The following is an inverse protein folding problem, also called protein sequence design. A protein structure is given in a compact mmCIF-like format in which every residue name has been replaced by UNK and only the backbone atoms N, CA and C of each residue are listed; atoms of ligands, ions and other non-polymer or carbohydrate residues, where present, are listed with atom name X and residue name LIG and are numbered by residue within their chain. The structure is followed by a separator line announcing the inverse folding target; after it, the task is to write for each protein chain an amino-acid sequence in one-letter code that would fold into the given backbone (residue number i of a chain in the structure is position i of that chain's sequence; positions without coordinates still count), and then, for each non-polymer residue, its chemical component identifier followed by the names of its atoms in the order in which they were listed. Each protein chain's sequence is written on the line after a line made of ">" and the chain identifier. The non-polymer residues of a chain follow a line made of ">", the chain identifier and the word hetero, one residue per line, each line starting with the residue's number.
data_IF_529468759881
#
_entry.id   IF_529468759881
#
_cell.length_a   1.000
_cell.length_b   1.000
_cell.length_c   1.000
_cell.angle_alpha   90.00
_cell.angle_beta   90.00
_cell.angle_gamma   90.00
#
_symmetry.space_group_name_H-M   'P 1'
#
loop_
_entity.id
_entity.type
_entity.pdbx_description
1 polymer ?
#
# COMPACT_ATOMS: atom_id res chain seq x y z
N UNK A 1 -25.98 49.34 15.65
CA UNK A 1 -25.25 49.30 14.33
C UNK A 1 -24.05 48.28 15.04
N UNK A 2 -23.88 46.62 15.03
CA UNK A 2 -22.80 45.93 14.94
C UNK A 2 -23.47 44.93 14.76
N UNK A 3 -23.12 44.18 13.74
CA UNK A 3 -23.02 42.93 13.22
C UNK A 3 -22.25 41.60 14.41
N UNK A 4 -22.57 40.72 14.86
CA UNK A 4 -22.18 39.57 15.07
C UNK A 4 -21.96 38.57 13.90
N UNK A 5 -20.63 38.40 12.74
CA UNK A 5 -20.44 37.55 11.86
C UNK A 5 -20.35 36.15 12.76
N UNK A 6 -21.39 35.06 12.42
CA UNK A 6 -20.95 33.70 12.37
C UNK A 6 -20.11 33.10 12.00
N UNK A 7 -18.71 32.44 12.39
CA UNK A 7 -18.37 30.86 12.23
C UNK A 7 -18.66 30.50 11.32
N UNK A 8 -18.95 30.23 10.39
CA UNK A 8 -18.88 29.29 9.06
C UNK A 8 -17.17 28.34 9.39
N UNK A 9 -17.72 27.25 9.94
CA UNK A 9 -16.75 25.89 9.94
C UNK A 9 -16.88 25.46 8.40
N UNK A 10 -15.57 25.84 7.58
CA UNK A 10 -15.79 25.47 5.93
C UNK A 10 -14.89 23.74 6.53
N UNK A 11 -16.26 22.58 6.40
CA UNK A 11 -15.51 21.43 6.24
C UNK A 11 -15.08 21.70 4.86
N UNK A 12 -13.43 21.21 4.80
CA UNK A 12 -12.90 20.65 3.27
C UNK A 12 -13.19 19.28 3.54
N UNK A 13 -14.16 19.59 2.36
CA UNK A 13 -14.69 17.66 2.27
C UNK A 13 -13.23 17.58 1.08
N UNK A 14 -12.82 16.65 1.67
CA UNK A 14 -11.73 15.45 0.73
C UNK A 14 -12.36 15.28 -0.54
N UNK A 15 -12.45 15.41 -2.05
CA UNK A 15 -12.61 15.07 -2.60
C UNK A 15 -11.54 14.23 -3.43
N UNK A 16 -11.74 12.93 -2.77
CA UNK A 16 -10.22 12.25 -3.38
C UNK A 16 -10.47 12.03 -5.21
N UNK A 17 -10.42 13.27 -5.89
CA UNK A 17 -10.94 13.15 -7.12
C UNK A 17 -10.10 11.49 -7.89
N UNK A 18 -10.87 10.67 -8.47
CA UNK A 18 -10.29 9.86 -9.67
C UNK A 18 -9.26 10.32 -10.40
N UNK A 19 -8.24 10.12 -10.49
CA UNK A 19 -7.25 11.26 -11.59
C UNK A 19 -7.95 10.66 -12.85
N UNK A 20 -8.68 11.89 -13.48
CA UNK A 20 -8.98 11.80 -14.89
C UNK A 20 -7.72 11.72 -15.48
N UNK A 21 -6.65 10.95 -15.94
CA UNK A 21 -5.94 10.54 -16.53
C UNK A 21 -6.60 10.45 -17.95
N UNK A 22 -6.19 11.38 -19.35
CA UNK A 22 -6.93 11.00 -20.29
C UNK A 22 -6.99 9.94 -21.05
N UNK A 23 -7.94 9.21 -20.79
CA UNK A 23 -7.91 7.44 -21.69
C UNK A 23 -6.85 6.99 -22.96
N UNK A 24 -6.04 6.73 -22.31
CA UNK A 24 -5.30 6.01 -23.37
C UNK A 24 -5.87 4.83 -24.19
N UNK A 25 -5.30 4.86 -25.32
CA UNK A 25 -5.65 3.31 -25.87
C UNK A 25 -4.64 2.09 -24.87
N UNK A 26 -5.20 1.37 -24.36
CA UNK A 26 -4.60 0.27 -23.20
C UNK A 26 -4.84 -0.70 -23.84
N UNK A 27 -4.12 -1.78 -23.82
CA UNK A 27 -4.11 -2.96 -24.17
C UNK A 27 -5.48 -4.02 -23.35
N UNK A 28 -5.43 -3.30 -21.95
CA UNK A 28 -6.38 -4.05 -21.59
C UNK A 28 -7.37 -4.06 -21.00
N UNK A 29 -8.28 -4.44 -20.94
CA UNK A 29 -9.54 -3.84 -20.78
C UNK A 29 -10.52 -4.87 -19.53
N UNK A 30 -10.79 -4.41 -18.32
CA UNK A 30 -11.54 -4.52 -17.62
C UNK A 30 -13.02 -4.51 -17.54
N UNK A 31 -14.04 -5.57 -17.02
CA UNK A 31 -15.56 -5.73 -16.68
C UNK A 31 -15.25 -6.09 -15.40
N UNK A 32 -16.12 -5.39 -14.36
CA UNK A 32 -16.86 -5.85 -13.27
C UNK A 32 -18.38 -6.25 -13.17
N UNK A 33 -18.83 -7.32 -12.90
CA UNK A 33 -20.20 -7.71 -12.64
C UNK A 33 -20.75 -8.33 -11.20
N UNK A 34 -21.70 -8.09 -10.69
CA UNK A 34 -22.28 -8.74 -9.81
C UNK A 34 -22.24 -10.24 -9.89
N UNK A 35 -21.85 -10.59 -8.83
CA UNK A 35 -21.64 -12.12 -8.39
C UNK A 35 -22.51 -12.39 -7.10
N UNK A 36 -23.21 -11.83 -6.95
CA UNK A 36 -24.03 -12.40 -5.47
C UNK A 36 -24.29 -11.15 -4.79
N UNK A 37 -24.35 -11.18 -3.43
CA UNK A 37 -24.34 -9.76 -2.85
C UNK A 37 -23.78 -9.43 -2.99
N UNK A 38 -22.71 -9.26 -2.49
CA UNK A 38 -21.09 -8.39 -2.06
C UNK A 38 -19.96 -8.93 -2.91
N UNK A 39 -20.38 -9.70 -3.58
CA UNK A 39 -19.22 -10.57 -4.51
C UNK A 39 -19.45 -9.95 -6.02
N UNK A 40 -18.60 -9.62 -6.36
CA UNK A 40 -18.05 -8.76 -8.20
C UNK A 40 -17.23 -10.18 -8.68
N UNK A 41 -17.12 -10.07 -10.18
CA UNK A 41 -16.37 -10.93 -10.52
C UNK A 41 -16.09 -9.82 -11.52
N UNK A 42 -14.79 -9.90 -11.75
CA UNK A 42 -13.72 -9.16 -11.96
C UNK A 42 -12.88 -9.78 -13.85
N UNK A 43 -13.23 -9.45 -14.65
CA UNK A 43 -12.30 -9.98 -15.91
C UNK A 43 -11.72 -9.17 -16.75
N UNK A 44 -10.59 -9.37 -16.51
CA UNK A 44 -9.13 -8.88 -17.56
C UNK A 44 -9.13 -8.94 -18.80
N UNK A 45 -9.16 -8.48 -19.39
CA UNK A 45 -8.94 -9.13 -21.17
C UNK A 45 -7.17 -8.17 -21.91
N UNK A 46 -6.67 -8.74 -22.38
CA UNK A 46 -5.47 -8.68 -23.35
C UNK A 46 -6.20 -8.23 -24.68
N UNK A 47 -7.15 -6.85 -24.97
CA UNK A 47 -7.69 -7.05 -26.85
C UNK A 47 -6.56 -6.39 -27.59
N UNK A 48 -4.85 -6.59 -26.59
CA UNK A 48 -3.77 -6.33 -27.92
C UNK A 48 -3.72 -7.66 -28.96
N UNK A 49 -2.78 -7.22 -29.79
CA UNK A 49 -2.24 -8.16 -30.61
C UNK A 49 -1.46 -8.95 -30.12
N UNK A 50 -0.49 -8.68 -28.98
CA UNK A 50 0.58 -9.21 -28.24
C UNK A 50 0.10 -9.49 -26.93
N UNK A 51 0.84 -10.56 -26.62
CA UNK A 51 1.21 -11.14 -25.24
C UNK A 51 1.68 -9.86 -24.45
N UNK A 52 1.53 -10.31 -23.01
CA UNK A 52 1.76 -9.41 -22.10
C UNK A 52 2.16 -10.05 -20.85
N UNK A 53 3.42 -9.36 -20.56
CA UNK A 53 3.76 -9.59 -19.47
C UNK A 53 3.80 -8.79 -18.24
N UNK A 54 2.64 -9.46 -17.51
CA UNK A 54 2.30 -8.10 -16.27
C UNK A 54 2.60 -8.44 -15.02
N UNK A 55 3.11 -7.47 -13.79
CA UNK A 55 3.84 -7.75 -12.32
C UNK A 55 2.07 -8.19 -12.06
N UNK A 56 2.70 -9.15 -11.17
CA UNK A 56 1.43 -9.95 -10.39
C UNK A 56 1.30 -9.12 -9.18
N UNK A 57 2.19 -9.01 -8.22
CA UNK A 57 1.75 -8.36 -6.71
C UNK A 57 1.31 -7.15 -6.72
N UNK A 58 0.28 -6.41 -5.92
CA UNK A 58 0.27 -5.35 -5.29
C UNK A 58 -1.55 -5.02 -6.39
N UNK A 59 -1.54 -6.56 -7.18
CA UNK A 59 -2.61 -6.01 -8.78
C UNK A 59 -3.53 -6.77 -8.43
N UNK A 60 -4.56 -6.36 -9.56
CA UNK A 60 -5.86 -7.43 -9.52
C UNK A 60 -5.18 -8.79 -10.14
N UNK A 61 -4.29 -9.20 -10.29
CA UNK A 61 -3.77 -10.85 -10.66
C UNK A 61 -3.25 -11.13 -9.08
N UNK A 62 -3.27 -10.62 -8.41
CA UNK A 62 -2.48 -10.77 -6.70
C UNK A 62 -3.55 -12.13 -6.42
N UNK A 63 -3.11 -12.91 -5.92
CA UNK A 63 -3.92 -13.74 -4.78
C UNK A 63 -4.04 -13.14 -3.32
N UNK A 64 -3.22 -12.37 -2.72
CA UNK A 64 -3.30 -11.38 -1.64
C UNK A 64 -4.67 -10.86 -1.56
N UNK A 65 -4.68 -10.52 0.13
CA UNK A 65 -6.37 -9.64 0.18
C UNK A 65 -5.60 -8.03 0.00
N UNK A 66 -5.27 -7.43 -0.54
CA UNK A 66 -5.23 -6.42 -1.53
C UNK A 66 -6.52 -5.84 -2.36
N UNK A 67 -6.43 -4.21 -2.44
CA UNK A 67 -7.20 -3.75 -2.89
C UNK A 67 -7.27 -3.55 -4.63
N UNK A 68 -8.11 -4.98 -5.21
CA UNK A 68 -8.74 -4.76 -6.24
C UNK A 68 -9.91 -4.09 -6.88
N UNK A 69 -10.83 -3.63 -5.99
CA UNK A 69 -11.93 -3.00 -6.53
C UNK A 69 -11.79 -1.24 -5.66
N UNK A 70 -12.35 -0.32 -6.25
CA UNK A 70 -12.58 0.32 -4.97
C UNK A 70 -14.08 0.68 -4.92
N UNK A 71 -14.08 1.16 -3.71
CA UNK A 71 -15.74 0.84 -3.73
C UNK A 71 -15.78 1.91 -3.34
N UNK A 72 -17.68 2.64 -3.42
CA UNK A 72 -18.08 3.64 -2.76
C UNK A 72 -19.30 4.04 -2.49
N UNK A 73 -19.80 4.81 -1.30
CA UNK A 73 -20.94 5.23 -0.70
C UNK A 73 -21.21 6.27 -1.58
N UNK A 74 -21.94 6.53 -2.34
CA UNK A 74 -22.64 7.85 -3.17
C UNK A 74 -21.12 8.08 -3.71
N UNK A 75 -20.81 8.87 -3.36
CA UNK A 75 -18.96 9.52 -3.97
C UNK A 75 -17.82 9.44 -2.57
N UNK A 76 -18.22 9.20 -1.84
CA UNK A 76 -17.48 8.60 -0.57
C UNK A 76 -16.85 7.34 -0.88
N UNK A 77 -15.38 7.45 -1.39
CA UNK A 77 -14.58 6.23 -1.28
C UNK A 77 -14.42 6.00 -0.28
N UNK A 78 -15.12 4.17 0.29
CA UNK A 78 -14.68 3.04 1.89
C UNK A 78 -13.21 3.08 1.71
N UNK A 79 -12.56 3.02 3.19
CA UNK A 79 -11.56 2.59 3.66
C UNK A 79 -11.65 1.16 3.43
N UNK A 80 -9.94 0.44 3.07
CA UNK A 80 -10.13 -0.53 2.54
C UNK A 80 -8.96 -1.13 3.61
N UNK A 81 -9.31 -2.76 4.11
CA UNK A 81 -9.06 -3.09 5.39
C UNK A 81 -7.88 -4.10 5.00
N UNK A 82 -7.90 -4.83 3.80
CA UNK A 82 -6.98 -5.83 3.72
C UNK A 82 -5.53 -5.21 3.39
N UNK A 83 -4.51 -5.70 3.23
CA UNK A 83 -3.08 -5.86 2.83
C UNK A 83 -2.19 -4.88 2.35
N UNK A 84 -1.71 -3.92 2.68
CA UNK A 84 -0.12 -3.13 2.33
C UNK A 84 0.97 -4.27 1.64
N UNK A 85 1.59 -3.93 0.77
CA UNK A 85 2.64 -4.56 0.25
C UNK A 85 3.79 -3.55 0.30
N UNK A 86 5.29 -4.28 0.71
CA UNK A 86 6.08 -3.80 0.28
C UNK A 86 6.76 -4.21 -0.83
N UNK A 87 6.55 -3.57 -2.09
CA UNK A 87 7.57 -4.26 -3.28
C UNK A 87 8.98 -4.27 -3.07
N UNK A 88 9.69 -5.41 -4.05
CA UNK A 88 10.89 -5.68 -3.77
C UNK A 88 11.82 -4.49 -5.41
N UNK A 89 12.86 -4.26 -5.27
CA UNK A 89 13.38 -3.22 -5.94
C UNK A 89 13.25 -4.64 -6.99
N UNK A 90 14.05 -3.61 -8.30
CA UNK A 90 13.84 -4.21 -9.85
C UNK A 90 14.65 -5.34 -9.97
N UNK A 91 16.15 -5.13 -9.36
CA UNK A 91 16.93 -6.16 -9.30
C UNK A 91 16.50 -7.51 -8.69
N UNK A 92 15.65 -7.56 -7.62
CA UNK A 92 14.92 -8.56 -7.15
C UNK A 92 13.78 -8.95 -7.41
N UNK A 93 13.43 -8.60 -8.63
CA UNK A 93 12.08 -9.24 -9.42
C UNK A 93 12.63 -9.99 -10.67
N UNK A 94 11.99 -11.62 -10.35
CA UNK A 94 11.98 -12.77 -11.29
C UNK A 94 10.62 -12.98 -12.01
N UNK A 95 10.70 -13.78 -12.77
CA UNK A 95 9.61 -14.60 -13.70
C UNK A 95 8.61 -14.62 -13.18
N UNK A 96 9.06 -15.18 -11.78
CA UNK A 96 7.46 -15.80 -10.93
C UNK A 96 6.59 -14.45 -10.60
N UNK A 97 7.41 -13.12 -10.48
CA UNK A 97 6.99 -11.84 -10.30
C UNK A 97 5.85 -11.60 -10.99
N UNK A 98 6.10 -12.08 -12.11
CA UNK A 98 5.00 -11.60 -13.45
C UNK A 98 3.99 -12.59 -14.05
N UNK A 99 3.26 -12.46 -14.84
CA UNK A 99 1.95 -13.67 -15.39
C UNK A 99 2.32 -12.50 -16.74
N UNK A 100 1.92 -13.82 -17.61
CA UNK A 100 2.02 -13.46 -19.05
C UNK A 100 0.29 -13.90 -20.03
N UNK A 101 -0.05 -12.80 -20.02
CA UNK A 101 -1.52 -12.92 -20.49
C UNK A 101 -1.42 -12.65 -22.05
N UNK A 102 -2.17 -13.90 -22.74
CA UNK A 102 -1.54 -14.17 -24.20
C UNK A 102 -2.87 -12.82 -25.03
N UNK A 103 -2.67 -12.48 -25.87
CA UNK A 103 -3.51 -12.24 -26.95
C UNK A 103 -4.61 -12.39 -27.26
N UNK A 104 -6.03 -11.82 -26.39
CA UNK A 104 -7.28 -12.59 -26.74
C UNK A 104 -7.39 -12.91 -25.31
N UNK A 105 -6.50 -13.48 -24.68
CA UNK A 105 -6.84 -14.18 -23.22
C UNK A 105 -7.09 -13.16 -22.39
N UNK A 106 -8.34 -14.09 -21.56
CA UNK A 106 -9.36 -13.32 -20.53
C UNK A 106 -8.93 -13.84 -19.23
N UNK A 107 -8.31 -13.22 -17.61
CA UNK A 107 -8.43 -13.68 -17.19
C UNK A 107 -9.32 -13.14 -15.82
N UNK A 108 -9.96 -13.76 -15.44
CA UNK A 108 -11.37 -13.52 -14.09
C UNK A 108 -10.89 -14.12 -12.49
N UNK A 109 -11.16 -13.14 -11.77
CA UNK A 109 -11.01 -13.00 -10.31
C UNK A 109 -12.71 -12.70 -9.72
N UNK A 110 -12.60 -12.77 -8.66
CA UNK A 110 -13.90 -13.08 -7.64
C UNK A 110 -13.28 -12.31 -6.55
N UNK A 111 -14.04 -11.33 -6.22
CA UNK A 111 -14.02 -10.46 -4.95
C UNK A 111 -14.70 -10.62 -4.36
N UNK A 112 -15.30 -10.63 -2.84
CA UNK A 112 -15.99 -10.03 -2.09
C UNK A 112 -16.08 -8.40 -1.39
N UNK A 113 -16.21 -7.73 -1.85
CA UNK A 113 -15.80 -6.44 -1.10
C UNK A 113 -16.30 -6.28 0.06
N UNK A 114 -17.34 -7.20 0.98
CA UNK A 114 -17.49 -7.15 2.16
C UNK A 114 -16.66 -7.44 3.19
N UNK A 115 -15.56 -8.11 2.65
CA UNK A 115 -14.68 -8.70 3.41
C UNK A 115 -13.41 -7.70 3.53
N UNK A 116 -13.43 -6.90 2.87
CA UNK A 116 -12.50 -5.74 3.36
C UNK A 116 -12.94 -4.44 3.32
N UNK A 117 -14.14 -3.95 2.99
CA UNK A 117 -14.86 -3.02 3.45
C UNK A 117 -16.04 -2.87 4.30
N UNK A 118 -15.60 -1.88 5.61
CA UNK A 118 -17.16 -1.69 6.04
C UNK A 118 -18.38 -0.78 5.16
N UNK A 119 -19.16 -1.80 5.59
CA UNK A 119 -20.21 -0.93 4.41
C UNK A 119 -21.44 0.00 5.62
N UNK A 120 -20.83 -0.50 6.77
CA UNK A 120 -22.43 0.15 7.89
C UNK A 120 -23.29 -0.33 7.28
N UNK A 121 -24.56 0.60 7.35
CA UNK A 121 -26.01 0.63 6.79
C UNK A 121 -26.36 0.72 5.31
N UNK A 122 -25.38 1.59 4.71
CA UNK A 122 -25.49 1.61 3.38
C UNK A 122 -26.05 -0.13 2.35
N UNK A 123 -26.68 0.30 1.59
CA UNK A 123 -27.74 -1.00 0.96
C UNK A 123 -26.61 -0.59 -0.53
N UNK A 124 -26.49 0.55 -0.93
CA UNK A 124 -26.25 1.31 -2.46
C UNK A 124 -25.07 1.33 -2.50
N UNK A 125 -24.14 0.71 -3.67
CA UNK A 125 -22.71 1.02 -3.91
C UNK A 125 -21.97 1.08 -5.20
N UNK A 126 -21.42 1.91 -5.61
CA UNK A 126 -20.52 1.80 -6.58
C UNK A 126 -19.15 1.05 -6.59
N UNK A 127 -19.11 0.03 -7.51
CA UNK A 127 -17.96 -0.66 -7.47
C UNK A 127 -16.92 -0.65 -8.63
N UNK A 128 -15.81 -0.48 -8.65
CA UNK A 128 -15.31 -0.37 -10.12
C UNK A 128 -13.44 -0.66 -9.77
N UNK A 129 -12.66 -1.01 -10.60
CA UNK A 129 -11.46 -1.47 -10.77
C UNK A 129 -11.26 0.36 -11.62
N UNK A 130 -10.06 0.42 -11.17
CA UNK A 130 -9.08 1.70 -11.23
C UNK A 130 -8.25 1.66 -11.02
N UNK A 131 -6.81 1.28 -12.01
CA UNK A 131 -5.44 1.55 -11.75
C UNK A 131 -4.50 1.32 -12.26
N UNK A 132 -3.06 0.56 -11.88
CA UNK A 132 -2.22 0.49 -13.10
C UNK A 132 -1.64 -0.99 -12.85
N UNK A 133 -1.44 -1.36 -13.83
CA UNK A 133 -0.65 -2.85 -13.80
C UNK A 133 1.24 -2.64 -14.88
N UNK A 134 2.08 -2.62 -13.88
CA UNK A 134 3.05 -2.46 -14.25
C UNK A 134 3.64 -3.83 -15.08
N UNK A 135 4.43 -3.63 -16.19
CA UNK A 135 4.52 -4.35 -17.24
C UNK A 135 6.34 -4.32 -17.77
N UNK A 136 6.42 -5.75 -18.18
CA UNK A 136 7.80 -5.96 -18.37
C UNK A 136 7.92 -6.53 -19.92
N UNK A 137 8.91 -6.06 -20.86
CA UNK A 137 9.08 -6.71 -21.76
C UNK A 137 9.00 -8.21 -22.00
N UNK A 138 8.95 -9.06 -23.04
CA UNK A 138 9.51 -10.12 -23.13
C UNK A 138 10.67 -10.79 -22.90
N UNK A 139 10.65 -11.50 -21.99
CA UNK A 139 12.19 -12.31 -21.81
C UNK A 139 12.90 -11.15 -20.75
N UNK A 140 12.09 -10.21 -20.01
CA UNK A 140 12.62 -9.54 -19.33
C UNK A 140 12.30 -9.37 -17.85
N UNK A 141 12.50 -9.31 -16.87
CA UNK A 141 11.99 -8.63 -15.91
C UNK A 141 11.82 -7.38 -15.07
N UNK A 142 12.76 -6.65 -16.27
CA UNK A 142 12.89 -4.83 -16.12
C UNK A 142 11.17 -4.47 -16.53
N UNK A 143 10.23 -3.79 -15.52
CA UNK A 143 9.42 -3.18 -15.55
C UNK A 143 9.79 -1.79 -16.36
N UNK A 144 9.12 -1.98 -17.59
CA UNK A 144 9.35 -1.20 -18.60
C UNK A 144 8.11 0.08 -18.57
N UNK A 145 7.07 -0.06 -17.88
CA UNK A 145 6.41 0.66 -17.70
C UNK A 145 4.91 0.59 -17.03
N UNK A 146 3.94 1.16 -16.75
CA UNK A 146 2.73 1.04 -16.07
C UNK A 146 1.68 0.88 -17.29
N UNK A 147 0.84 -0.42 -17.34
CA UNK A 147 -0.54 -0.31 -18.42
C UNK A 147 -1.93 0.16 -17.31
N UNK A 148 -2.69 1.30 -17.91
CA UNK A 148 -3.92 1.73 -17.20
C UNK A 148 -4.77 0.35 -17.22
N UNK A 149 -5.90 0.60 -16.19
CA UNK A 149 -6.99 0.03 -16.22
C UNK A 149 -8.11 0.78 -15.69
N UNK A 150 -9.22 1.02 -16.79
CA UNK A 150 -10.49 1.36 -15.94
C UNK A 150 -11.91 0.52 -16.38
N UNK A 151 -12.24 -0.14 -15.61
CA UNK A 151 -13.52 -1.10 -15.64
C UNK A 151 -14.72 0.22 -15.71
N UNK A 152 -15.91 -0.69 -16.38
CA UNK A 152 -17.73 -0.19 -16.13
C UNK A 152 -17.57 0.15 -14.58
N UNK A 153 -18.09 1.20 -14.42
CA UNK A 153 -18.88 1.27 -12.88
C UNK A 153 -19.86 0.51 -12.55
N UNK A 154 -19.99 -0.62 -11.29
CA UNK A 154 -20.95 -1.36 -11.49
C UNK A 154 -21.57 -1.05 -10.14
N UNK A 155 -22.70 -0.21 -10.23
CA UNK A 155 -24.17 -0.08 -9.61
C UNK A 155 -24.58 -1.17 -8.53
N UNK A 156 -24.30 -1.32 -7.35
CA UNK A 156 -25.06 -2.86 -6.56
C UNK A 156 -25.87 -1.76 -6.00
N UNK A 157 -27.12 -2.58 -5.74
CA UNK A 157 -28.34 -1.80 -5.25
C UNK A 157 -28.82 -3.29 -4.09
N UNK A 158 -29.26 -2.96 -3.30
CA UNK A 158 -30.38 -3.64 -2.25
C UNK A 158 -29.19 -4.73 -1.63
N UNK A 159 -28.20 -4.06 -0.93
CA UNK A 159 -27.91 -5.11 -0.79
C UNK A 159 -28.29 -5.62 0.84
N UNK A 160 -27.88 -6.99 1.22
CA UNK A 160 -27.92 -7.57 2.64
C UNK A 160 -27.02 -6.78 3.30
N UNK A 161 -27.14 -6.09 4.16
CA UNK A 161 -26.35 -5.49 5.12
C UNK A 161 -25.73 -6.17 6.42
N UNK A 162 -26.84 -7.10 6.43
CA UNK A 162 -26.63 -8.23 7.45
C UNK A 162 -25.46 -9.13 7.18
N UNK A 163 -26.18 -9.73 6.06
CA UNK A 163 -25.31 -10.62 4.96
C UNK A 163 -23.73 -10.00 4.86
N UNK A 164 -23.61 -9.27 4.78
CA UNK A 164 -22.46 -8.44 4.53
C UNK A 164 -21.52 -7.96 5.53
N UNK A 165 -21.85 -7.76 6.92
CA UNK A 165 -21.41 -7.87 8.02
C UNK A 165 -21.23 -9.48 8.57
N UNK A 166 -21.92 -9.82 7.69
CA UNK A 166 -21.77 -11.61 8.61
C UNK A 166 -20.41 -11.81 7.48
N UNK A 167 -20.42 -11.51 6.44
CA UNK A 167 -19.24 -11.81 5.41
C UNK A 167 -18.12 -11.69 5.72
N UNK A 168 -17.85 -9.92 6.58
CA UNK A 168 -16.85 -9.26 7.04
C UNK A 168 -15.96 -9.97 8.50
N UNK A 169 -17.08 -10.35 9.30
CA UNK A 169 -16.82 -10.62 10.25
C UNK A 169 -16.34 -12.26 9.82
N UNK A 170 -16.94 -13.20 9.10
CA UNK A 170 -16.48 -14.37 9.01
C UNK A 170 -14.84 -14.07 8.52
N UNK A 171 -14.61 -13.02 7.08
CA UNK A 171 -13.45 -13.15 6.70
C UNK A 171 -12.13 -13.04 7.96
N UNK A 172 -12.51 -11.57 8.70
CA UNK A 172 -11.69 -11.38 9.80
C UNK A 172 -11.64 -12.51 10.71
N UNK A 173 -12.43 -13.53 10.91
CA UNK A 173 -12.18 -14.79 12.21
C UNK A 173 -11.23 -16.03 10.72
N UNK A 174 -11.37 -15.89 9.63
CA UNK A 174 -10.17 -17.30 9.03
C UNK A 174 -8.97 -15.96 9.23
N UNK A 175 -8.72 -15.05 9.27
CA UNK A 175 -7.67 -14.22 9.32
C UNK A 175 -7.26 -14.36 11.02
N UNK A 176 -7.86 -14.45 11.87
CA UNK A 176 -7.71 -14.72 13.38
C UNK A 176 -7.28 -15.61 13.75
N UNK A 177 -6.72 -16.52 12.95
CA UNK A 177 -6.54 -18.10 13.01
C UNK A 177 -4.73 -17.85 12.84
N UNK A 178 -4.08 -16.78 12.83
CA UNK A 178 -2.80 -16.87 13.20
C UNK A 178 -2.03 -16.19 14.32
N UNK A 179 -2.29 -16.98 15.09
CA UNK A 179 -0.88 -17.17 16.68
C UNK A 179 0.31 -17.23 16.20
N UNK A 180 1.29 -16.55 15.73
CA UNK A 180 2.88 -16.79 16.04
C UNK A 180 3.57 -15.31 16.10
N UNK A 181 3.88 -14.88 17.25
CA UNK A 181 4.85 -13.33 17.85
C UNK A 181 6.20 -14.62 17.99
N UNK A 182 6.05 -15.93 18.19
CA UNK A 182 6.93 -17.02 18.32
C UNK A 182 7.55 -17.61 17.41
N UNK A 183 7.35 -17.30 16.65
CA UNK A 183 8.01 -18.06 14.83
C UNK A 183 9.66 -17.07 14.49
N UNK A 184 9.36 -16.00 15.22
CA UNK A 184 10.97 -15.48 15.32
C UNK A 184 11.97 -15.60 15.56
N UNK A 185 12.83 -17.00 14.97
CA UNK A 185 13.40 -18.01 15.50
C UNK A 185 15.09 -17.93 15.29
N UNK A 186 15.78 -17.84 15.80
CA UNK A 186 17.63 -17.89 15.42
C UNK A 186 17.72 -16.75 14.73
N UNK A 187 18.38 -17.04 13.18
CA UNK A 187 18.88 -15.57 12.42
C UNK A 187 17.32 -15.02 12.33
N UNK A 188 16.49 -15.13 12.07
CA UNK A 188 15.10 -14.39 11.74
C UNK A 188 14.93 -13.24 12.52
N UNK A 189 15.28 -13.92 13.94
CA UNK A 189 15.06 -13.23 15.29
C UNK A 189 15.82 -12.37 15.14
N UNK A 190 17.43 -12.99 15.07
CA UNK A 190 18.51 -11.39 15.15
C UNK A 190 18.40 -10.48 14.07
N UNK A 191 17.96 -10.88 12.76
CA UNK A 191 17.72 -9.45 11.54
C UNK A 191 16.37 -8.66 12.16
N UNK A 192 15.24 -9.25 12.51
CA UNK A 192 14.69 -8.38 12.88
C UNK A 192 15.01 -7.34 13.70
N UNK A 193 15.11 -8.30 15.13
CA UNK A 193 15.41 -7.05 16.05
C UNK A 193 16.85 -5.96 15.97
N UNK A 194 17.92 -6.56 15.15
CA UNK A 194 18.34 -5.61 14.78
C UNK A 194 18.07 -4.83 13.74
N UNK A 195 17.17 -4.78 12.73
CA UNK A 195 16.51 -4.30 11.82
C UNK A 195 15.29 -2.99 12.67
N UNK A 196 14.88 -3.10 13.62
CA UNK A 196 13.67 -2.39 14.59
C UNK A 196 14.94 -1.81 15.21
N UNK A 197 15.85 -1.99 15.61
CA UNK A 197 17.10 -1.13 16.66
C UNK A 197 17.47 0.13 15.71
N UNK A 198 17.97 0.00 14.22
CA UNK A 198 18.11 0.72 12.88
C UNK A 198 16.94 1.88 12.62
N UNK A 199 15.71 0.87 12.48
CA UNK A 199 14.36 1.56 12.33
C UNK A 199 14.14 2.63 13.25
N UNK A 200 14.31 2.37 14.28
CA UNK A 200 14.47 3.54 15.24
C UNK A 200 14.92 4.56 15.25
N UNK A 201 16.84 4.31 15.28
CA UNK A 201 17.53 5.40 15.18
C UNK A 201 17.40 5.93 13.77
N UNK A 202 16.89 5.60 12.78
CA UNK A 202 16.40 6.09 10.97
C UNK A 202 15.16 7.47 11.72
N UNK A 203 14.50 7.25 11.84
CA UNK A 203 13.34 7.35 12.48
C UNK A 203 13.53 8.93 13.33
N UNK A 204 14.26 8.42 14.42
CA UNK A 204 14.59 9.64 14.54
C UNK A 204 15.17 10.93 14.59
N UNK A 205 17.16 10.15 13.59
CA UNK A 205 16.81 10.80 12.70
C UNK A 205 16.06 12.20 11.93
N UNK A 206 15.53 11.15 11.08
CA UNK A 206 15.03 11.84 10.18
C UNK A 206 13.88 12.75 10.46
N UNK A 207 13.23 12.43 12.08
CA UNK A 207 12.57 13.74 12.60
C UNK A 207 13.47 14.68 12.72
N UNK A 208 14.20 14.98 13.66
CA UNK A 208 15.57 15.58 13.95
C UNK A 208 16.07 16.65 12.70
N UNK A 209 15.63 16.00 11.34
CA UNK A 209 15.80 16.37 9.93
C UNK A 209 15.31 17.56 9.66
N UNK A 210 13.85 17.07 9.62
CA UNK A 210 12.43 17.58 8.95
C UNK A 210 13.16 19.44 9.03
N UNK A 211 13.68 19.79 10.07
CA UNK A 211 13.56 21.13 10.01
C UNK A 211 14.96 21.80 9.56
N UNK A 212 16.37 21.21 9.38
CA UNK A 212 16.85 21.50 8.85
C UNK A 212 17.77 21.64 7.72
N UNK A 213 16.33 20.81 6.92
CA UNK A 213 16.32 21.20 5.51
C UNK A 213 15.34 21.02 4.59
N UNK A 214 15.35 22.27 3.97
CA UNK A 214 13.72 22.75 3.52
C UNK A 214 13.72 22.19 1.69
N UNK A 215 14.42 21.79 1.58
CA UNK A 215 14.81 21.51 0.24
C UNK A 215 14.93 19.90 -0.10
N UNK A 216 15.46 19.17 0.81
CA UNK A 216 15.22 18.00 1.39
C UNK A 216 13.58 17.56 1.24
N UNK A 217 13.04 18.18 2.14
CA UNK A 217 11.46 18.18 2.82
C UNK A 217 10.59 18.32 1.22
N UNK A 218 11.22 19.37 0.28
CA UNK A 218 10.47 20.13 -0.71
C UNK A 218 10.54 18.18 -1.98
N UNK A 219 11.40 18.22 -1.85
CA UNK A 219 11.81 16.92 -2.72
C UNK A 219 10.86 15.73 -2.43
N UNK A 220 10.90 15.22 -1.23
CA UNK A 220 10.26 14.37 -0.95
C UNK A 220 8.95 14.46 -0.47
N UNK A 221 8.29 15.11 0.36
CA UNK A 221 6.93 15.51 0.84
C UNK A 221 6.60 16.91 -0.35
N UNK A 222 7.00 17.71 -0.89
CA UNK A 222 6.65 18.62 -1.67
C UNK A 222 6.08 19.81 -1.02
N UNK A 223 6.74 19.66 0.18
CA UNK A 223 5.60 20.75 1.22
C UNK A 223 6.70 21.17 2.30
N UNK A 224 7.17 22.28 2.71
CA UNK A 224 7.58 22.74 3.62
C UNK A 224 7.45 23.58 4.89
N UNK A 225 5.52 23.64 4.86
CA UNK A 225 4.65 24.73 5.67
C UNK A 225 5.09 23.53 6.93
N UNK A 226 4.30 24.37 7.90
CA UNK A 226 4.28 24.20 9.23
C UNK A 226 3.57 23.15 10.07
N UNK A 227 2.57 23.20 8.97
CA UNK A 227 1.60 21.55 9.31
C UNK A 227 1.66 20.25 8.99
N UNK A 228 2.74 20.24 7.45
CA UNK A 228 3.30 19.43 6.68
C UNK A 228 4.82 18.78 7.67
N UNK A 229 5.63 20.08 8.08
CA UNK A 229 6.63 20.09 8.82
C UNK A 229 6.62 18.92 10.06
N UNK A 230 5.18 19.41 11.10
CA UNK A 230 4.10 18.81 11.88
C UNK A 230 4.08 17.04 12.11
N UNK A 231 3.73 16.95 10.73
CA UNK A 231 2.94 15.63 10.23
C UNK A 231 4.00 14.76 10.00
N UNK A 232 5.32 15.21 9.16
CA UNK A 232 6.17 14.79 9.02
C UNK A 232 6.75 13.95 10.74
N UNK A 233 7.61 15.57 11.39
CA UNK A 233 8.40 14.96 12.71
C UNK A 233 7.14 13.52 13.45
N UNK A 234 5.65 14.02 13.40
CA UNK A 234 4.80 13.18 14.20
C UNK A 234 5.05 11.54 13.84
N UNK A 235 4.99 11.36 12.74
CA UNK A 235 4.98 9.75 12.03
C UNK A 235 6.13 9.70 12.37
N UNK A 236 7.19 10.55 11.87
CA UNK A 236 8.45 9.30 12.53
C UNK A 236 8.97 9.17 14.16
N UNK A 237 8.33 10.12 15.22
CA UNK A 237 8.30 10.01 16.40
C UNK A 237 7.60 8.67 16.33
N UNK A 238 6.38 8.46 16.37
CA UNK A 238 5.61 7.10 16.52
C UNK A 238 5.91 6.49 15.70
N UNK A 239 6.25 6.05 14.53
CA UNK A 239 7.40 4.72 14.14
C UNK A 239 8.47 5.11 15.14
N UNK A 240 9.14 5.65 15.74
CA UNK A 240 10.68 5.31 16.77
C UNK A 240 9.92 5.13 17.83
N UNK A 241 9.15 5.09 18.22
CA UNK A 241 8.39 4.47 19.49
C UNK A 241 7.89 3.06 19.48
N UNK A 242 7.67 2.56 18.23
CA UNK A 242 7.29 1.72 17.85
C UNK A 242 8.19 0.57 17.44
N UNK A 243 9.09 0.78 17.13
CA UNK A 243 10.65 -0.24 16.60
C UNK A 243 11.46 0.40 17.76
N UNK A 244 11.03 1.05 18.86
CA UNK A 244 11.85 0.80 20.26
C UNK A 244 10.97 0.24 21.16
N UNK A 245 10.47 -0.92 20.71
CA UNK A 245 9.57 -1.29 21.62
C UNK A 245 9.95 -3.14 21.02
N UNK A 246 9.66 -4.20 21.48
CA UNK A 246 9.82 -5.53 21.38
C UNK A 246 8.71 -6.39 21.98
N UNK A 247 8.02 -5.76 22.78
CA UNK A 247 7.43 -6.96 23.43
C UNK A 247 6.12 -5.86 24.15
N UNK A 248 5.73 -4.84 23.53
CA UNK A 248 4.97 -3.74 23.92
C UNK A 248 4.28 -3.06 22.57
N UNK A 249 3.89 -2.04 22.71
CA UNK A 249 3.48 -1.55 21.40
C UNK A 249 2.07 -1.82 20.64
N UNK A 250 1.87 -1.38 19.62
CA UNK A 250 0.43 -1.28 18.82
C UNK A 250 0.18 -1.82 18.06
N UNK A 251 1.37 -2.91 17.54
CA UNK A 251 1.17 -3.97 16.17
C UNK A 251 2.17 -5.17 17.05
N UNK A 252 1.68 -6.40 16.15
CA UNK A 252 2.82 -7.42 16.10
C UNK A 252 3.72 -7.66 15.00
N UNK A 253 4.48 -7.99 14.89
CA UNK A 253 6.01 -8.25 13.99
C UNK A 253 5.98 -10.45 13.97
N UNK A 254 5.96 -10.46 12.63
CA UNK A 254 5.88 -11.53 12.00
C UNK A 254 7.06 -11.83 11.11
N UNK A 255 7.87 -13.45 11.24
CA UNK A 255 8.73 -13.56 10.67
C UNK A 255 7.86 -14.81 9.60
N UNK A 256 6.85 -15.36 9.83
CA UNK A 256 6.69 -16.76 8.83
C UNK A 256 4.92 -15.67 7.89
N UNK A 257 4.86 -16.32 6.43
CA UNK A 257 3.57 -15.66 6.31
C UNK A 257 2.34 -16.13 6.67
N UNK A 258 1.88 -15.35 7.57
CA UNK A 258 0.77 -15.46 8.21
C UNK A 258 -0.74 -15.22 7.91
N UNK A 259 -0.63 -14.38 6.62
CA UNK A 259 -1.27 -14.31 5.95
C UNK A 259 -1.60 -14.37 4.66
N UNK A 260 -0.82 -15.48 4.14
CA UNK A 260 -0.73 -15.90 2.93
C UNK A 260 -0.24 -15.13 1.85
N UNK A 261 0.60 -13.88 2.02
CA UNK A 261 0.41 -12.81 0.91
C UNK A 261 2.20 -12.18 1.06
N UNK A 262 3.03 -12.92 1.61
CA UNK A 262 4.07 -13.41 0.52
C UNK A 262 4.27 -13.83 -1.02
N UNK A 263 4.55 -13.34 -2.06
CA UNK A 263 4.69 -14.00 -2.92
C UNK A 263 6.20 -13.26 -3.70
N UNK A 264 6.39 -13.66 -4.98
CA UNK A 264 7.89 -13.63 -5.40
C UNK A 264 7.77 -11.87 -5.91
N UNK A 265 8.71 -11.05 -5.48
CA UNK A 265 8.65 -9.82 -6.03
C UNK A 265 8.21 -8.51 -4.80
N UNK A 266 7.25 -9.61 -3.30
CA UNK A 266 7.01 -8.98 -1.75
C UNK A 266 8.23 -9.36 -0.85
N UNK A 267 8.51 -7.99 -0.23
CA UNK A 267 9.21 -8.04 0.57
C UNK A 267 8.53 -7.73 2.12
N UNK A 268 7.66 -7.49 2.17
CA UNK A 268 6.78 -7.42 3.42
C UNK A 268 5.61 -6.71 3.23
N UNK A 269 4.70 -7.19 4.45
CA UNK A 269 3.55 -5.82 4.37
C UNK A 269 2.87 -6.13 5.70
N UNK A 270 2.05 -5.01 5.98
CA UNK A 270 0.92 -4.52 7.25
C UNK A 270 -0.37 -5.03 6.82
N UNK A 271 -0.96 -5.71 7.59
CA UNK A 271 -2.53 -5.42 7.87
C UNK A 271 -2.92 -4.51 8.76
N UNK A 272 -3.63 -3.24 7.85
CA UNK A 272 -3.47 -2.47 9.55
C UNK A 272 -4.69 -2.95 10.18
N UNK A 273 -5.96 -2.94 9.89
CA UNK A 273 -7.13 -3.23 10.93
C UNK A 273 -6.78 -4.34 11.83
N UNK A 274 -5.42 -5.19 11.44
CA UNK A 274 -5.17 -6.23 12.36
C UNK A 274 -3.97 -6.20 13.68
N UNK A 275 -3.76 -4.69 12.83
CA UNK A 275 -2.47 -4.40 13.76
C UNK A 275 -0.94 -5.41 13.33
N UNK A 276 -1.08 -6.16 12.35
CA UNK A 276 0.14 -6.53 12.40
C UNK A 276 1.02 -6.57 11.12
N UNK A 277 2.50 -6.66 11.31
CA UNK A 277 2.89 -6.93 9.92
C UNK A 277 4.46 -8.03 10.07
N UNK A 278 4.87 -8.45 8.35
CA UNK A 278 4.72 -9.82 7.79
C UNK A 278 6.75 -9.67 7.35
N UNK A 279 7.52 -10.13 7.84
CA UNK A 279 8.90 -9.80 6.51
C UNK A 279 8.37 -11.10 5.93
N UNK A 280 8.43 -11.03 4.56
CA UNK A 280 8.40 -12.00 3.67
C UNK A 280 10.24 -13.02 3.90
N UNK A 281 9.68 -13.74 3.26
CA UNK A 281 11.19 -14.42 2.78
C UNK A 281 12.85 -13.68 1.83
N UNK A 282 12.09 -12.67 1.35
CA UNK A 282 13.17 -12.36 0.48
C UNK A 282 13.97 -10.74 1.33
N UNK A 283 12.84 -10.39 2.67
CA UNK A 283 13.41 -9.64 3.75
C UNK A 283 14.95 -10.20 4.58
N UNK A 284 14.72 -11.37 4.54
CA UNK A 284 16.02 -11.98 5.37
C UNK A 284 16.82 -12.91 4.24
N UNK A 285 16.48 -13.00 2.80
CA UNK A 285 17.63 -13.48 2.28
C UNK A 285 17.71 -12.86 1.37
N UNK A 286 17.53 -11.40 0.82
CA UNK A 286 18.12 -10.27 -0.25
C UNK A 286 18.53 -8.94 0.11
N UNK A 287 17.68 -8.25 1.33
CA UNK A 287 17.72 -7.30 1.66
C UNK A 287 19.12 -6.76 2.64
N UNK A 288 19.99 -6.00 2.76
CA UNK A 288 20.87 -5.66 3.86
C UNK A 288 20.25 -5.40 5.25
N UNK A 289 20.99 -5.22 6.24
CA UNK A 289 20.29 -4.67 7.41
C UNK A 289 20.37 -3.10 6.94
N UNK A 290 21.57 -2.14 6.52
CA UNK A 290 21.59 -1.15 5.96
C UNK A 290 22.03 -1.10 4.71
N UNK A 291 21.64 -0.28 3.81
CA UNK A 291 21.81 0.08 2.64
C UNK A 291 23.28 1.24 2.49
N UNK A 292 23.97 0.99 1.54
CA UNK A 292 25.08 2.04 1.22
C UNK A 292 25.09 3.12 0.27
N UNK A 293 23.54 2.92 -0.56
CA UNK A 293 23.09 3.82 -1.70
C UNK A 293 21.87 4.27 -1.13
N UNK A 294 21.90 5.65 -2.21
CA UNK A 294 20.52 6.04 -2.06
C UNK A 294 19.62 5.60 -2.61
N UNK A 295 18.33 6.03 -1.30
CA UNK A 295 17.04 5.32 -1.96
C UNK A 295 17.06 3.97 -2.36
N UNK A 296 17.37 3.13 -2.19
CA UNK A 296 17.77 1.44 -2.04
C UNK A 296 17.30 1.00 -0.80
N UNK A 297 16.74 -0.15 -1.23
CA UNK A 297 15.32 -0.73 -0.17
C UNK A 297 16.96 -1.82 0.96
N UNK A 298 16.38 -1.46 2.27
CA UNK A 298 16.79 -2.39 3.57
C UNK A 298 16.05 -2.68 4.22
N UNK A 299 16.36 -3.50 4.97
CA UNK A 299 15.93 -4.32 6.40
C UNK A 299 15.00 -2.93 7.08
N UNK A 300 15.91 -2.09 7.53
CA UNK A 300 15.28 -0.77 8.58
C UNK A 300 14.88 -0.19 7.56
N UNK A 301 14.86 0.30 6.20
CA UNK A 301 13.80 1.23 5.90
C UNK A 301 12.56 0.35 5.44
N UNK A 302 12.12 -1.29 5.28
CA UNK A 302 11.06 -1.67 4.89
C UNK A 302 10.78 -2.13 6.18
N UNK A 303 11.00 -2.39 7.17
CA UNK A 303 10.97 -2.50 8.86
C UNK A 303 9.79 -0.93 9.17
N UNK A 304 10.41 0.42 8.56
CA UNK A 304 9.96 1.80 9.05
C UNK A 304 9.08 1.78 7.83
N UNK A 305 8.80 1.40 6.64
CA UNK A 305 7.57 1.50 5.36
C UNK A 305 6.25 1.02 6.19
N UNK A 306 6.67 -0.21 6.83
CA UNK A 306 5.36 -0.74 7.02
C UNK A 306 4.98 -0.64 8.84
N UNK A 307 5.64 0.16 9.26
CA UNK A 307 5.38 0.91 10.22
C UNK A 307 4.24 1.95 10.29
N UNK A 308 4.53 2.50 8.88
CA UNK A 308 3.69 4.35 8.91
C UNK A 308 2.23 3.14 8.20
N UNK A 309 2.32 2.10 8.11
CA UNK A 309 0.72 1.75 7.70
C UNK A 309 0.20 1.88 8.53
N UNK A 310 0.38 1.32 9.65
CA UNK A 310 -0.05 1.47 11.11
C UNK A 310 -1.34 2.43 11.70
N UNK A 311 -2.32 2.22 11.66
CA UNK A 311 -3.30 3.21 11.60
C UNK A 311 -3.35 3.72 13.09
N UNK A 312 -2.52 3.39 14.14
CA UNK A 312 -2.05 4.35 15.33
C UNK A 312 -0.61 5.00 14.80
N UNK A 313 0.07 5.09 13.71
CA UNK A 313 1.55 5.46 13.66
C UNK A 313 0.84 6.19 12.46
N UNK A 314 0.10 6.35 11.33
CA UNK A 314 -0.10 7.22 10.38
C UNK A 314 -1.35 7.11 9.18
N UNK A 315 -1.02 5.38 9.20
CA UNK A 315 -1.98 4.89 8.20
C UNK A 315 -1.88 4.84 6.73
N UNK A 316 -0.59 5.14 6.55
CA UNK A 316 -0.29 5.35 4.80
C UNK A 316 -0.94 4.58 3.76
N UNK A 317 -1.04 4.85 2.90
CA UNK A 317 -0.73 4.26 1.70
C UNK A 317 0.38 3.58 0.85
N UNK A 318 0.24 2.69 -0.08
CA UNK A 318 0.93 2.83 -1.09
C UNK A 318 0.87 3.20 -2.21
N UNK A 319 -0.37 3.50 -2.23
CA UNK A 319 -0.98 4.12 -4.05
C UNK A 319 -0.57 3.25 -5.42
N UNK A 320 -0.31 1.98 -5.07
CA UNK A 320 0.23 1.10 -6.22
C UNK A 320 1.79 1.53 -6.90
N UNK A 321 2.27 2.44 -6.67
CA UNK A 321 3.80 2.45 -6.71
C UNK A 321 4.39 2.69 -5.99
N UNK A 322 5.78 2.55 -6.16
CA UNK A 322 6.70 2.44 -5.43
C UNK A 322 7.97 2.67 -5.38
N UNK A 323 9.28 2.92 -4.49
CA UNK A 323 10.52 4.01 -5.18
C UNK A 323 10.63 5.24 -5.17
N UNK A 324 11.74 5.53 -5.06
CA UNK A 324 11.99 7.40 -5.31
C UNK A 324 11.66 8.17 -6.44
N UNK A 325 11.52 7.01 -7.77
CA UNK A 325 10.95 7.80 -9.07
C UNK A 325 8.97 7.86 -8.97
N UNK A 326 8.79 6.70 -8.02
CA UNK A 326 7.51 6.95 -8.12
C UNK A 326 7.00 8.23 -7.23
N UNK A 327 7.62 8.66 -5.87
CA UNK A 327 7.20 9.43 -5.46
C UNK A 327 7.33 10.83 -5.99
N UNK A 328 7.96 10.90 -6.79
CA UNK A 328 7.71 12.27 -7.71
C UNK A 328 6.97 12.31 -8.72
N UNK A 329 6.10 11.46 -8.74
CA UNK A 329 4.83 11.69 -9.53
C UNK A 329 3.67 12.07 -8.74
N UNK A 330 3.51 11.80 -7.24
CA UNK A 330 2.77 11.97 -6.08
C UNK A 330 2.15 13.29 -6.21
N UNK A 331 1.07 13.51 -5.37
CA UNK A 331 1.29 15.14 -5.11
C UNK A 331 1.69 15.01 -4.18
N UNK A 332 1.54 16.34 -2.97
CA UNK A 332 2.18 16.78 -2.02
C UNK A 332 1.25 15.56 -0.83
N UNK A 333 -0.17 15.94 -0.75
CA UNK A 333 -1.11 15.28 -0.25
C UNK A 333 -0.60 14.06 -0.02
N UNK A 334 -0.53 12.95 -1.53
CA UNK A 334 0.07 11.81 -1.66
C UNK A 334 1.07 11.69 -0.97
N UNK A 335 2.11 12.29 -0.98
CA UNK A 335 3.66 11.87 -0.50
C UNK A 335 3.81 11.78 1.35
N UNK A 336 2.95 12.59 1.86
CA UNK A 336 2.88 12.96 3.44
C UNK A 336 1.92 11.82 3.84
N UNK A 337 0.99 10.44 2.60
CA UNK A 337 0.13 9.80 2.93
C UNK A 337 0.93 8.62 2.25
N UNK A 338 1.96 8.45 1.76
CA UNK A 338 2.96 7.16 1.05
C UNK A 338 4.18 6.59 1.74
N UNK A 339 3.72 5.63 1.91
CA UNK A 339 4.65 4.68 3.40
C UNK A 339 6.04 4.53 2.60
N UNK A 340 6.06 4.83 1.26
CA UNK A 340 7.63 4.99 0.44
C UNK A 340 8.32 5.90 0.61
N UNK A 341 7.60 7.16 0.56
CA UNK A 341 8.19 8.43 1.07
C UNK A 341 9.14 8.36 2.55
N UNK A 342 8.51 8.08 3.23
CA UNK A 342 8.94 7.84 4.40
C UNK A 342 10.37 7.34 4.73
N UNK A 343 10.36 5.83 3.96
CA UNK A 343 11.23 5.34 3.80
C UNK A 343 12.69 5.50 2.62
N UNK A 344 12.34 5.63 2.02
CA UNK A 344 13.35 6.83 1.24
C UNK A 344 13.70 8.42 1.66
N UNK A 345 12.83 9.14 2.39
CA UNK A 345 13.36 10.36 3.00
C UNK A 345 14.55 9.78 4.20
N UNK A 346 14.23 8.94 5.04
CA UNK A 346 14.97 8.21 5.93
C UNK A 346 16.07 7.94 5.88
N UNK A 347 15.94 6.86 4.69
CA UNK A 347 17.50 6.47 3.54
C UNK A 347 18.23 7.61 3.51
N UNK A 348 17.89 8.66 2.63
CA UNK A 348 17.97 9.92 2.40
C UNK A 348 18.81 10.92 3.46
N UNK A 349 18.31 11.13 4.57
CA UNK A 349 18.65 11.64 5.44
C UNK A 349 19.90 10.43 6.44
N UNK A 350 19.89 9.41 6.45
CA UNK A 350 20.97 8.97 6.95
C UNK A 350 22.42 8.65 5.71
N UNK A 351 21.92 8.68 4.46
CA UNK A 351 23.18 9.14 3.58
C UNK A 351 23.95 10.12 3.59
N UNK A 352 23.18 11.31 4.18
CA UNK A 352 24.07 12.43 4.67
C UNK A 352 23.82 13.50 3.29
N UNK A 353 25.11 14.11 2.66
CA UNK A 353 24.95 14.91 1.52
C UNK A 353 25.40 13.22 0.34
N UNK A 354 25.76 12.76 0.48
CA UNK A 354 25.51 12.02 -0.66
C UNK A 354 24.45 11.43 -1.61
N UNK A 355 23.28 11.54 -0.49
CA UNK A 355 22.30 11.85 -1.22
C UNK A 355 21.70 13.43 -0.73
#
# INVERSE_FOLDING_TARGET
>A
MKFFAGLTILASLVSASPIELVKRDTPLQANVTKNGNTAVKIALKNVGKVDLKLFTPGTILDTAAVEKVAVFNGDNRLPFDGVRLRMAPQNLLTDASFRTIKAGETIESAVDFAELHDLGKADTFKVMVNGGIPYAQAGSTTIAGVLNIDSNTLNINNVNVTKAALTRTSYKQMIKRTIVQSDCKGVQNNTVTAALISCQKLARAAADYVTKDDKRLTEYFKSTTAASKKTVVDTFNKVASECGSRNKGVSKQYCSDVYKSCSPGVLAYTVPAYKYMVNCPLYFTALPLLTTGCHNQDQSTTTLHEMTHLLEVKGTLDFGIYGYTALKTLTSAQNLNHADTYAVYANAVNMGKTC
#
